data_IF_803997002331
#
_entry.id   IF_803997002331
#
_cell.length_a   1.000
_cell.length_b   1.000
_cell.length_c   1.000
_cell.angle_alpha   90.00
_cell.angle_beta   90.00
_cell.angle_gamma   90.00
#
_symmetry.space_group_name_H-M   'P 1'
#
loop_
_entity.id
_entity.type
_entity.pdbx_description
1 polymer ?
#
# COMPACT_ATOMS: atom_id res chain seq x y z
N UNK A 1 -11.39 -4.33 -5.05
CA UNK A 1 -11.29 -5.06 -4.34
C UNK A 1 -11.37 -6.83 -5.50
N UNK A 2 -11.95 -6.40 -5.99
CA UNK A 2 -11.89 -7.84 -7.49
C UNK A 2 -10.87 -8.27 -8.07
N UNK A 3 -9.65 -7.09 -8.61
CA UNK A 3 -8.89 -7.26 -9.38
C UNK A 3 -7.72 -8.09 -7.99
N UNK A 4 -8.13 -7.39 -6.74
CA UNK A 4 -6.90 -7.78 -5.78
C UNK A 4 -7.27 -9.61 -5.23
N UNK A 5 -8.46 -9.70 -5.16
CA UNK A 5 -8.69 -10.95 -4.93
C UNK A 5 -8.52 -12.03 -6.17
N UNK A 6 -8.70 -11.32 -7.38
CA UNK A 6 -8.52 -12.27 -8.83
C UNK A 6 -7.25 -12.47 -8.39
N UNK A 7 -6.07 -11.58 -8.31
CA UNK A 7 -4.32 -11.80 -8.22
C UNK A 7 -4.48 -12.69 -7.04
N UNK A 8 -4.83 -13.10 -6.18
CA UNK A 8 -4.67 -13.37 -5.05
C UNK A 8 -4.79 -15.51 -5.74
N UNK A 9 -6.09 -15.21 -6.58
CA UNK A 9 -6.33 -16.33 -7.02
C UNK A 9 -4.98 -16.97 -7.84
N UNK A 10 -4.67 -16.22 -8.82
CA UNK A 10 -4.24 -16.60 -10.09
C UNK A 10 -3.03 -16.65 -10.22
N UNK A 11 -2.56 -15.58 -8.90
CA UNK A 11 -0.54 -16.21 -8.45
C UNK A 11 0.01 -16.23 -7.32
N UNK A 12 -1.11 -16.15 -6.37
CA UNK A 12 -0.55 -16.97 -4.97
C UNK A 12 -1.58 -18.59 -4.69
N UNK A 13 -2.69 -18.87 -5.65
CA UNK A 13 -4.01 -19.84 -5.58
C UNK A 13 -4.49 -20.12 -4.57
N UNK A 14 -4.87 -18.78 -3.95
CA UNK A 14 -6.10 -18.44 -2.50
C UNK A 14 -7.21 -18.65 -3.32
N UNK A 15 -7.81 -19.62 -3.21
CA UNK A 15 -9.21 -20.36 -3.58
C UNK A 15 -10.00 -20.54 -2.64
N UNK A 16 -9.98 -20.23 -1.66
CA UNK A 16 -11.16 -20.01 -0.46
C UNK A 16 -11.00 -19.14 -0.17
N UNK A 17 -12.30 -18.87 0.94
CA UNK A 17 -12.78 -17.35 1.54
C UNK A 17 -13.46 -16.70 0.60
N UNK A 18 -14.28 -15.12 1.33
CA UNK A 18 -14.90 -14.58 0.92
C UNK A 18 -13.98 -13.66 0.10
N UNK A 19 -14.65 -12.37 -0.81
CA UNK A 19 -14.28 -11.92 -2.12
C UNK A 19 -12.81 -10.80 -0.76
N UNK A 20 -12.96 -10.15 -0.18
CA UNK A 20 -12.51 -9.51 0.77
C UNK A 20 -11.29 -10.35 1.59
N UNK A 21 -11.52 -11.61 1.88
CA UNK A 21 -10.57 -12.42 2.60
C UNK A 21 -9.32 -12.55 1.75
N UNK A 22 -9.85 -13.22 0.13
CA UNK A 22 -8.95 -13.46 -0.88
C UNK A 22 -7.97 -12.20 -1.11
N UNK A 23 -8.65 -11.32 -1.14
CA UNK A 23 -8.11 -9.53 -1.51
C UNK A 23 -7.00 -9.44 -0.37
N UNK A 24 -7.28 -9.56 1.04
CA UNK A 24 -6.80 -9.57 1.93
C UNK A 24 -5.35 -10.43 1.98
N UNK A 25 -5.56 -11.72 1.47
CA UNK A 25 -4.35 -12.68 1.54
C UNK A 25 -3.58 -12.43 0.16
N UNK A 26 -3.77 -11.95 -0.92
CA UNK A 26 -3.06 -11.51 -1.54
C UNK A 26 -2.09 -10.12 -1.57
N UNK A 27 -2.77 -9.50 -0.60
CA UNK A 27 -1.91 -8.11 0.07
C UNK A 27 -0.74 -8.91 1.00
N UNK A 28 -1.32 -9.78 1.78
CA UNK A 28 -0.30 -10.28 2.85
C UNK A 28 0.63 -11.74 2.23
N UNK A 29 0.72 -12.18 1.03
CA UNK A 29 1.46 -12.91 -0.19
C UNK A 29 2.23 -12.32 -0.29
N UNK A 30 2.09 -10.99 -0.78
CA UNK A 30 3.04 -9.94 -1.50
C UNK A 30 4.00 -9.24 -0.84
N UNK A 31 3.27 -9.26 0.77
CA UNK A 31 4.33 -8.33 2.15
C UNK A 31 5.52 -9.60 2.27
N UNK A 32 4.83 -10.61 2.19
CA UNK A 32 5.86 -11.99 2.65
C UNK A 32 6.98 -12.67 1.54
N UNK A 33 6.99 -12.63 0.63
CA UNK A 33 7.59 -12.38 -0.72
C UNK A 33 8.25 -11.41 -0.89
N UNK A 34 8.31 -9.96 -0.55
CA UNK A 34 8.97 -8.21 -1.02
C UNK A 34 9.72 -9.33 0.26
N UNK A 35 9.88 -9.41 2.07
CA UNK A 35 10.30 -10.24 3.21
C UNK A 35 11.39 -10.74 2.90
N UNK A 36 10.98 -12.06 2.25
CA UNK A 36 11.66 -13.32 1.58
C UNK A 36 13.05 -13.04 0.96
N UNK A 37 12.45 -11.78 0.29
CA UNK A 37 13.76 -11.48 -0.61
C UNK A 37 14.68 -10.47 0.10
N UNK A 38 14.59 -9.92 1.64
CA UNK A 38 15.18 -8.72 1.97
C UNK A 38 14.81 -6.89 1.64
N UNK A 39 13.43 -7.29 0.97
CA UNK A 39 13.20 -6.34 0.94
C UNK A 39 11.60 -5.84 2.12
N UNK A 40 11.93 -4.75 3.11
CA UNK A 40 11.15 -4.80 4.28
C UNK A 40 10.31 -3.67 3.71
N UNK A 41 8.65 -3.88 4.67
CA UNK A 41 7.67 -3.17 3.81
C UNK A 41 7.17 -2.17 5.18
N UNK A 42 7.86 -1.97 6.09
CA UNK A 42 7.36 -0.53 6.78
C UNK A 42 8.88 0.25 7.23
N UNK A 43 8.50 1.47 7.29
CA UNK A 43 9.10 2.23 7.13
C UNK A 43 10.38 2.06 8.26
N UNK A 44 9.79 2.01 9.81
CA UNK A 44 10.33 1.72 10.63
C UNK A 44 11.04 0.17 10.50
N UNK A 45 10.92 -0.37 9.70
CA UNK A 45 12.27 -1.47 9.48
C UNK A 45 13.98 -0.97 8.86
N UNK A 46 13.19 0.40 8.39
CA UNK A 46 14.66 0.87 7.82
C UNK A 46 14.84 2.12 8.76
N UNK A 47 14.57 2.60 9.36
CA UNK A 47 14.77 4.07 10.19
C UNK A 47 13.87 4.11 11.28
N UNK A 48 14.62 4.84 12.30
CA UNK A 48 13.50 5.09 13.65
C UNK A 48 13.33 6.64 13.27
N UNK A 49 13.57 7.35 12.55
CA UNK A 49 13.35 8.80 11.83
C UNK A 49 11.96 8.59 10.96
N UNK A 50 11.25 7.43 11.41
CA UNK A 50 9.95 7.22 9.94
C UNK A 50 8.74 8.53 10.37
N UNK A 51 8.47 9.18 11.29
CA UNK A 51 7.31 9.92 12.00
C UNK A 51 7.98 11.34 11.14
N UNK A 52 6.86 11.68 10.53
CA UNK A 52 6.37 12.89 9.80
C UNK A 52 7.02 12.55 7.83
N UNK A 53 7.00 11.23 7.93
CA UNK A 53 7.33 11.21 6.36
C UNK A 53 6.27 11.71 5.39
N UNK A 54 4.92 11.41 6.34
CA UNK A 54 3.22 11.38 5.64
C UNK A 54 3.41 13.17 5.17
N UNK A 55 3.60 13.67 6.32
CA UNK A 55 3.28 15.19 6.09
C UNK A 55 4.43 15.53 5.40
N UNK A 56 5.43 15.73 5.15
CA UNK A 56 6.41 15.95 4.21
C UNK A 56 5.84 15.69 2.89
N UNK A 57 5.44 14.38 2.82
CA UNK A 57 4.78 14.15 1.08
C UNK A 57 3.71 14.59 0.44
N UNK A 58 2.57 14.46 1.48
CA UNK A 58 1.49 15.52 1.20
C UNK A 58 1.82 17.25 1.21
N UNK A 59 2.42 17.50 1.67
CA UNK A 59 3.35 19.08 1.87
C UNK A 59 3.86 18.92 0.00
N UNK A 60 4.89 17.94 -0.47
CA UNK A 60 5.17 18.08 -1.94
C UNK A 60 4.11 17.58 -2.62
N UNK A 61 3.08 16.89 -2.50
CA UNK A 61 2.18 16.73 -3.58
C UNK A 61 1.22 18.10 -3.51
N UNK A 62 0.90 18.63 -2.88
CA UNK A 62 0.29 19.88 -2.46
C UNK A 62 0.95 20.82 -3.42
N UNK A 63 1.86 21.45 -2.95
CA UNK A 63 2.65 22.48 -3.93
C UNK A 63 3.27 21.67 -5.10
N UNK A 64 3.73 20.93 -5.95
CA UNK A 64 3.39 20.14 -6.99
C UNK A 64 1.74 20.51 -7.54
N UNK A 65 1.07 20.68 -6.96
CA UNK A 65 -0.17 20.39 -7.48
C UNK A 65 -1.11 18.88 -7.95
N UNK A 66 -0.13 18.24 -7.44
CA UNK A 66 -1.19 17.03 -7.45
C UNK A 66 -1.86 16.21 -6.78
N UNK A 67 -3.53 16.79 -7.16
CA UNK A 67 -4.84 16.42 -6.37
C UNK A 67 -5.42 15.24 -6.56
N UNK A 68 -4.98 14.90 -7.51
CA UNK A 68 -5.46 13.02 -7.56
C UNK A 68 -4.57 12.71 -8.34
N UNK A 69 -4.24 10.96 -7.63
CA UNK A 69 -3.54 10.48 -7.75
C UNK A 69 -4.33 8.80 -8.58
N UNK A 70 -3.40 8.11 -9.11
CA UNK A 70 -3.98 6.51 -9.20
C UNK A 70 -5.00 6.58 -10.79
N UNK A 71 -5.22 5.48 -10.73
CA UNK A 71 -6.49 5.32 -11.88
C UNK A 71 -7.26 6.02 -12.28
N UNK A 72 -7.92 6.35 -11.37
CA UNK A 72 -9.12 6.68 -11.37
C UNK A 72 -8.95 8.45 -10.79
N UNK A 73 -7.80 9.09 -10.61
CA UNK A 73 -7.65 9.90 -10.33
C UNK A 73 -8.67 10.75 -8.76
N UNK A 74 -8.91 9.68 -7.63
CA UNK A 74 -9.28 9.94 -6.88
C UNK A 74 -9.26 9.95 -5.68
N UNK A 75 -7.39 9.70 -5.80
CA UNK A 75 -6.58 9.61 -4.62
C UNK A 75 -5.76 10.95 -4.12
N UNK A 76 -6.62 11.74 -3.25
CA UNK A 76 -5.89 12.77 -2.83
C UNK A 76 -4.75 13.24 -1.88
N UNK A 77 -4.03 14.28 -1.97
CA UNK A 77 -2.74 14.08 -1.10
C UNK A 77 -3.06 14.28 0.63
N UNK A 78 -4.52 14.08 0.88
CA UNK A 78 -5.19 13.91 2.44
C UNK A 78 -5.09 12.20 2.62
N UNK A 79 -5.23 11.50 1.04
CA UNK A 79 -5.40 10.10 1.29
C UNK A 79 -3.67 9.50 1.17
N UNK A 80 -3.36 10.01 0.53
CA UNK A 80 -1.54 9.50 0.33
C UNK A 80 -1.09 10.31 1.96
N UNK A 81 -1.51 11.33 2.73
CA UNK A 81 -1.13 11.18 4.15
C UNK A 81 -1.01 9.64 4.61
N UNK A 82 -2.44 9.37 5.12
CA UNK A 82 -2.95 8.16 5.45
C UNK A 82 -2.23 6.66 4.74
N UNK A 83 -2.68 6.98 3.73
CA UNK A 83 -1.36 5.70 3.24
C UNK A 83 -0.09 5.68 3.70
N UNK A 84 0.60 6.60 3.96
CA UNK A 84 2.14 6.53 4.44
C UNK A 84 1.78 6.54 5.31
N UNK A 85 0.91 7.10 6.71
CA UNK A 85 1.16 6.70 8.02
C UNK A 85 0.93 5.30 8.25
N UNK A 86 0.17 4.67 7.50
CA UNK A 86 -0.16 3.42 7.64
C UNK A 86 0.65 2.40 7.26
N UNK A 87 2.00 3.01 6.82
CA UNK A 87 3.51 2.05 6.02
C UNK A 87 4.26 2.81 7.14
N UNK A 88 4.07 2.88 8.37
CA UNK A 88 5.34 3.70 9.47
C UNK A 88 5.43 2.53 10.34
#
# INVERSE_FOLDING_TARGET
>A
KEKLAQYAERVWNVTEGTLEEKAKAGIEKTKTFYNSLGIKTALSEYTNDYKGTAEIIKKRFTERGWKGLGERQNVTPSDVEKIVEMAY
#
